data_IF_956967555571
#
_entry.id   IF_956967555571
#
_cell.length_a   1.000
_cell.length_b   1.000
_cell.length_c   1.000
_cell.angle_alpha   90.00
_cell.angle_beta   90.00
_cell.angle_gamma   90.00
#
_symmetry.space_group_name_H-M   'P 1'
#
loop_
_entity.id
_entity.type
_entity.pdbx_description
1 polymer ?
#
# COMPACT_ATOMS: atom_id res chain seq x y z
N UNK A 1 -13.02 -1.22 43.32
CA UNK A 1 -13.81 -0.67 42.56
C UNK A 1 -13.21 0.57 41.72
N UNK A 2 -12.70 1.26 42.48
CA UNK A 2 -11.68 2.42 41.72
C UNK A 2 -10.29 1.78 40.99
N UNK A 3 -9.92 0.80 41.30
CA UNK A 3 -9.03 -0.03 40.54
C UNK A 3 -9.82 0.04 39.11
N UNK A 4 -10.90 -0.43 38.82
CA UNK A 4 -11.65 -1.26 37.72
C UNK A 4 -12.36 -0.10 36.96
N UNK A 5 -12.25 1.06 37.64
CA UNK A 5 -12.95 2.12 36.43
C UNK A 5 -11.32 3.05 36.00
N UNK A 6 -10.61 2.77 36.89
CA UNK A 6 -9.41 3.30 36.42
C UNK A 6 -8.84 2.35 35.21
N UNK A 7 -9.07 1.21 35.23
CA UNK A 7 -8.66 0.37 34.04
C UNK A 7 -9.35 0.23 32.92
N UNK A 8 -10.95 1.15 33.57
CA UNK A 8 -11.63 0.83 32.00
C UNK A 8 -11.37 2.43 31.34
N UNK A 9 -11.33 3.33 31.75
CA UNK A 9 -10.65 4.73 31.29
C UNK A 9 -9.30 4.40 30.38
N UNK A 10 -8.24 3.73 30.47
CA UNK A 10 -7.40 3.56 29.76
C UNK A 10 -7.66 2.47 28.81
N UNK A 11 -8.21 1.67 28.85
CA UNK A 11 -8.64 1.04 27.67
C UNK A 11 -9.75 1.58 26.91
N UNK A 12 -9.91 2.54 27.16
CA UNK A 12 -11.15 3.72 26.66
C UNK A 12 -10.06 4.55 25.89
N UNK A 13 -9.32 4.77 26.03
CA UNK A 13 -8.40 5.88 25.61
C UNK A 13 -7.43 5.09 24.36
N UNK A 14 -7.12 3.87 24.44
CA UNK A 14 -6.46 3.45 23.97
C UNK A 14 -7.23 2.75 22.79
N UNK A 15 -8.70 2.70 23.15
CA UNK A 15 -9.65 2.09 21.57
C UNK A 15 -9.81 3.37 21.01
N UNK A 16 -10.08 4.48 21.33
CA UNK A 16 -9.98 5.61 20.98
C UNK A 16 -8.99 6.07 19.82
N UNK A 17 -7.46 5.62 20.25
CA UNK A 17 -6.31 6.22 19.24
C UNK A 17 -6.40 5.29 18.12
N UNK A 18 -6.89 4.08 18.35
CA UNK A 18 -7.50 2.57 17.42
C UNK A 18 -8.20 3.07 16.36
N UNK A 19 -9.52 3.61 16.53
CA UNK A 19 -10.58 4.19 15.74
C UNK A 19 -10.38 5.57 15.51
N UNK A 20 -9.62 6.41 15.74
CA UNK A 20 -9.61 7.87 15.52
C UNK A 20 -9.32 8.43 13.50
N UNK A 21 -8.89 7.27 13.23
CA UNK A 21 -8.54 7.70 11.90
C UNK A 21 -8.46 6.13 10.75
N UNK A 22 -9.73 5.79 10.97
CA UNK A 22 -9.76 4.56 10.12
C UNK A 22 -9.39 4.78 8.03
N UNK A 23 -10.08 6.16 7.79
CA UNK A 23 -10.04 6.84 6.70
C UNK A 23 -8.45 7.16 6.19
N UNK A 24 -7.87 8.05 7.37
CA UNK A 24 -6.56 8.97 7.04
C UNK A 24 -5.33 8.16 7.82
N UNK A 25 -5.18 6.70 7.31
CA UNK A 25 -4.37 6.06 7.75
C UNK A 25 -2.69 6.47 6.66
N UNK A 26 -1.88 6.83 7.53
CA UNK A 26 -0.50 7.25 7.42
C UNK A 26 0.28 5.59 7.12
N UNK A 27 -0.14 5.27 5.67
CA UNK A 27 0.56 4.17 5.47
C UNK A 27 2.48 4.61 5.17
N UNK A 28 3.04 5.69 5.14
CA UNK A 28 4.31 5.84 5.11
C UNK A 28 4.73 5.35 6.58
N UNK A 29 4.18 5.45 7.38
CA UNK A 29 4.65 5.44 9.05
C UNK A 29 4.48 4.20 9.77
N UNK A 30 3.18 3.40 8.35
CA UNK A 30 2.98 2.43 9.20
C UNK A 30 4.03 1.07 8.66
N UNK A 31 4.09 -0.05 9.68
CA UNK A 31 4.54 -1.02 9.66
C UNK A 31 4.31 -1.78 8.24
N UNK A 32 5.39 -2.22 7.20
CA UNK A 32 4.94 -3.17 6.17
C UNK A 32 4.97 -4.55 6.50
N UNK A 33 3.73 -4.94 5.97
CA UNK A 33 3.10 -6.12 6.13
C UNK A 33 3.88 -7.31 5.03
N UNK A 34 4.51 -6.64 3.80
CA UNK A 34 4.96 -7.88 2.75
C UNK A 34 6.16 -6.58 1.84
N UNK A 35 7.04 -7.73 1.66
CA UNK A 35 7.99 -6.87 0.43
C UNK A 35 8.07 -7.78 -0.98
N UNK A 36 7.54 -7.36 -1.56
CA UNK A 36 7.24 -8.40 -2.80
C UNK A 36 7.78 -7.85 -4.53
N UNK A 37 8.18 -8.31 -5.18
CA UNK A 37 8.59 -7.50 -6.67
C UNK A 37 7.17 -7.37 -7.40
N UNK A 38 6.91 -6.10 -8.12
CA UNK A 38 5.74 -6.32 -8.71
C UNK A 38 5.19 -7.34 -9.79
N UNK A 39 6.00 -7.80 -10.48
CA UNK A 39 5.83 -9.25 -10.88
C UNK A 39 5.20 -10.43 -9.96
N UNK A 40 5.96 -10.53 -9.06
CA UNK A 40 4.82 -11.58 -7.78
C UNK A 40 4.09 -11.22 -7.99
N UNK A 41 3.54 -9.60 -6.89
CA UNK A 41 2.28 -9.45 -6.79
C UNK A 41 1.35 -10.03 -7.40
N UNK A 42 1.75 -9.29 -8.66
CA UNK A 42 0.68 -9.14 -10.11
C UNK A 42 0.62 -10.81 -10.04
N UNK A 43 1.98 -11.73 -10.50
CA UNK A 43 1.23 -12.99 -10.58
C UNK A 43 0.42 -13.60 -9.39
N UNK A 44 0.78 -13.65 -8.04
CA UNK A 44 -0.41 -14.19 -6.83
C UNK A 44 -1.56 -13.87 -7.06
N UNK A 45 -2.14 -12.54 -7.70
CA UNK A 45 -3.49 -11.91 -7.66
C UNK A 45 -4.00 -12.56 -9.18
N UNK A 46 -3.21 -12.38 -10.27
CA UNK A 46 -3.81 -13.32 -11.52
C UNK A 46 -3.85 -15.12 -11.58
N UNK A 47 -3.16 -15.59 -10.55
CA UNK A 47 -3.53 -16.79 -10.62
C UNK A 47 -4.56 -17.35 -9.63
N UNK A 48 -4.35 -16.46 -8.38
CA UNK A 48 -5.72 -16.84 -7.66
C UNK A 48 -6.09 -15.72 -6.90
N UNK A 49 -6.99 -14.98 -7.32
CA UNK A 49 -7.27 -13.79 -7.18
C UNK A 49 -7.63 -13.76 -5.49
N UNK A 50 -8.83 -15.07 -5.64
CA UNK A 50 -9.54 -14.64 -4.31
C UNK A 50 -8.83 -14.84 -3.03
N UNK A 51 -7.74 -15.88 -3.05
CA UNK A 51 -6.54 -16.12 -2.27
C UNK A 51 -5.53 -14.69 -2.28
N UNK A 52 -4.67 -14.25 -2.98
CA UNK A 52 -4.46 -12.58 -2.95
C UNK A 52 -5.21 -11.69 -2.56
N UNK A 53 -6.26 -11.60 -2.75
CA UNK A 53 -7.14 -10.60 -2.06
C UNK A 53 -6.88 -10.84 -0.24
N UNK A 54 -7.25 -11.58 -0.06
CA UNK A 54 -7.32 -12.14 1.62
C UNK A 54 -5.93 -12.09 2.13
N UNK A 55 -4.93 -12.18 1.14
CA UNK A 55 -3.44 -11.83 1.95
C UNK A 55 -3.10 -10.91 1.93
N UNK A 56 -3.58 -10.04 0.69
CA UNK A 56 -2.90 -8.63 0.40
C UNK A 56 -3.56 -6.96 0.60
N UNK A 57 -5.01 -7.59 0.80
CA UNK A 57 -5.61 -6.42 0.48
C UNK A 57 -5.67 -5.30 1.41
N UNK A 58 -5.97 -4.01 1.96
CA UNK A 58 -5.85 -3.49 2.90
C UNK A 58 -4.23 -3.08 3.78
N UNK A 59 -3.47 -4.16 3.14
CA UNK A 59 -2.14 -4.00 3.72
C UNK A 59 -1.04 -3.32 3.19
N UNK A 60 -0.23 -3.19 4.03
CA UNK A 60 0.96 -1.96 3.67
C UNK A 60 1.61 -3.14 2.71
N UNK A 61 2.26 -2.68 1.64
CA UNK A 61 3.42 -3.43 1.24
C UNK A 61 4.35 -2.96 0.14
N UNK A 62 5.63 -3.16 0.30
CA UNK A 62 6.72 -2.81 -0.42
C UNK A 62 7.22 -3.14 -1.60
N UNK A 63 7.00 -2.62 -2.71
CA UNK A 63 6.52 -3.43 -4.28
C UNK A 63 8.28 -2.78 -4.87
N UNK A 64 8.81 -3.94 -5.31
CA UNK A 64 10.36 -3.37 -6.25
C UNK A 64 9.97 -3.28 -7.87
N UNK A 65 10.01 -2.74 -8.57
CA UNK A 65 10.14 -3.17 -9.76
C UNK A 65 10.42 -1.69 -11.11
N UNK A 66 10.35 -1.92 -12.64
CA UNK A 66 10.39 -0.68 -12.84
C UNK A 66 9.89 0.26 -13.53
N UNK A 67 9.64 1.06 -13.89
CA UNK A 67 8.52 1.63 -14.27
C UNK A 67 8.41 2.06 -15.30
N UNK A 68 7.03 2.25 -15.61
CA UNK A 68 6.92 1.73 -17.08
C UNK A 68 6.15 3.12 -17.90
N UNK A 69 5.53 3.70 -17.09
CA UNK A 69 4.60 4.84 -17.07
C UNK A 69 4.72 5.93 -15.97
N UNK A 70 4.56 7.42 -16.42
CA UNK A 70 4.87 8.25 -15.43
C UNK A 70 3.51 9.25 -15.56
N UNK A 71 2.53 9.33 -14.52
CA UNK A 71 1.91 10.38 -14.44
C UNK A 71 2.09 11.30 -13.28
N UNK A 72 1.12 12.40 -13.20
CA UNK A 72 1.60 13.54 -12.13
C UNK A 72 1.22 12.98 -10.95
N UNK A 73 0.48 12.06 -10.24
CA UNK A 73 0.39 11.36 -9.30
C UNK A 73 0.34 9.85 -9.19
N UNK A 74 0.63 9.44 -10.33
CA UNK A 74 1.16 7.99 -10.06
C UNK A 74 1.60 7.48 -11.87
N UNK A 75 1.89 5.98 -11.09
CA UNK A 75 2.34 5.33 -12.30
C UNK A 75 2.79 4.05 -12.40
N UNK A 76 2.96 3.17 -13.54
CA UNK A 76 2.94 2.21 -13.71
C UNK A 76 4.20 1.19 -13.41
N UNK A 77 4.53 -0.02 -12.52
CA UNK A 77 5.31 -0.20 -12.70
C UNK A 77 5.49 -1.80 -13.39
N UNK A 78 6.28 -2.17 -14.18
CA UNK A 78 6.57 -3.53 -14.74
C UNK A 78 5.32 -3.68 -15.65
N UNK A 79 4.19 -2.74 -15.64
CA UNK A 79 3.33 -2.69 -16.80
C UNK A 79 2.57 -3.80 -15.79
N UNK A 80 2.05 -4.01 -15.00
CA UNK A 80 1.56 -4.23 -13.44
C UNK A 80 1.04 -4.08 -12.18
N UNK A 81 1.58 -2.98 -12.18
CA UNK A 81 1.30 -2.62 -10.81
C UNK A 81 1.08 -1.25 -11.17
N UNK A 82 -0.30 -0.44 -11.03
CA UNK A 82 -0.60 1.04 -10.89
C UNK A 82 -0.37 1.51 -9.31
N UNK A 83 0.27 2.54 -9.37
CA UNK A 83 0.68 3.29 -8.27
C UNK A 83 0.28 4.37 -8.40
N UNK A 84 -0.92 4.61 -6.82
CA UNK A 84 -1.48 6.08 -6.65
C UNK A 84 -0.54 7.04 -5.83
N UNK A 85 0.16 7.98 -5.62
CA UNK A 85 1.04 8.45 -4.92
C UNK A 85 -0.13 9.61 -4.08
N UNK A 86 0.62 9.73 -2.45
CA UNK A 86 -0.19 10.69 -1.55
C UNK A 86 -0.22 12.15 -1.84
N UNK A 87 1.31 12.30 -2.68
CA UNK A 87 1.38 13.61 -3.20
C UNK A 87 1.87 13.73 -4.24
N UNK A 88 2.01 14.60 -4.84
CA UNK A 88 2.86 14.84 -6.31
C UNK A 88 3.93 14.79 -6.41
N UNK A 89 4.26 13.98 -7.72
CA UNK A 89 5.66 12.78 -7.57
C UNK A 89 6.31 15.03 -8.44
N UNK A 90 7.53 14.97 -7.43
CA UNK A 90 8.10 16.13 -7.20
C UNK A 90 9.48 15.74 -7.95
N UNK A 91 9.84 14.45 -8.00
CA UNK A 91 11.55 13.53 -8.36
C UNK A 91 11.20 13.37 -9.41
N UNK A 92 11.86 13.53 -9.96
CA UNK A 92 11.92 13.01 -11.62
C UNK A 92 12.18 11.16 -11.75
N UNK A 93 11.08 10.92 -12.32
CA UNK A 93 11.03 9.30 -12.29
C UNK A 93 11.40 9.28 -13.90
N UNK A 94 12.40 8.11 -13.82
CA UNK A 94 12.87 7.74 -15.32
C UNK A 94 12.43 6.48 -15.46
N UNK A 95 11.40 6.57 -17.11
CA UNK A 95 11.19 5.32 -17.41
C UNK A 95 12.09 4.12 -17.93
N UNK A 96 11.91 2.91 -16.90
CA UNK A 96 12.34 1.68 -17.49
C UNK A 96 14.05 1.66 -16.15
N UNK A 97 13.67 2.91 -15.28
CA UNK A 97 14.22 2.95 -13.97
C UNK A 97 13.65 2.08 -12.81
N UNK A 98 14.42 1.20 -11.64
CA UNK A 98 14.02 0.85 -10.92
C UNK A 98 13.74 1.76 -9.48
N UNK A 99 12.19 1.82 -9.26
CA UNK A 99 11.71 1.81 -7.80
C UNK A 99 11.48 1.03 -7.42
N UNK A 100 11.53 1.43 -5.64
CA UNK A 100 10.63 0.54 -4.64
C UNK A 100 9.51 1.67 -3.80
N UNK A 101 8.83 1.31 -3.84
CA UNK A 101 7.57 2.56 -3.18
C UNK A 101 7.22 1.00 -2.03
N UNK A 102 6.32 2.13 -0.61
CA UNK A 102 5.67 1.12 -0.09
C UNK A 102 4.20 1.97 -0.11
N UNK A 103 3.24 1.57 -0.24
CA UNK A 103 2.03 1.96 -0.09
C UNK A 103 0.68 0.80 0.36
N UNK A 104 -0.48 1.28 0.12
CA UNK A 104 -1.63 0.26 -0.02
C UNK A 104 -2.27 -0.66 -0.54
N UNK A 105 -2.28 -1.82 -0.95
CA UNK A 105 -2.85 -2.99 -1.36
C UNK A 105 -4.72 -2.44 -1.29
N UNK A 106 -5.09 -1.95 -2.49
CA UNK A 106 -6.82 -1.84 -2.87
C UNK A 106 -7.21 -2.83 -3.44
N UNK A 107 -6.54 -3.63 -4.79
CA UNK A 107 -7.35 -4.29 -5.52
C UNK A 107 -6.34 -4.98 -6.19
N UNK A 108 -7.21 -5.74 -7.39
CA UNK A 108 -6.74 -6.41 -8.30
C UNK A 108 -7.31 -6.06 -9.74
N UNK A 109 -7.22 -5.39 -10.78
CA UNK A 109 -8.39 -4.92 -11.94
C UNK A 109 -7.92 -6.07 -12.96
N UNK A 110 -9.41 -6.90 -13.09
CA UNK A 110 -8.99 -8.53 -13.63
C UNK A 110 -9.01 -8.49 -15.62
N UNK A 111 -9.58 -6.62 -16.06
CA UNK A 111 -9.68 -6.35 -16.90
C UNK A 111 -7.71 -5.91 -17.61
N UNK A 112 -7.46 -5.54 -16.63
CA UNK A 112 -5.62 -4.84 -16.91
C UNK A 112 -5.39 -5.63 -16.41
N UNK A 113 -5.51 -7.16 -15.62
CA UNK A 113 -4.20 -7.31 -15.32
C UNK A 113 -3.31 -6.81 -14.54
N UNK A 114 -4.15 -5.49 -13.83
CA UNK A 114 -2.99 -4.70 -12.47
C UNK A 114 -3.27 -4.70 -11.17
N UNK A 115 -2.75 -4.93 -10.53
CA UNK A 115 -2.59 -4.50 -8.97
C UNK A 115 -2.59 -3.20 -8.68
N UNK A 116 -3.65 -2.75 -7.77
CA UNK A 116 -4.01 -1.09 -7.67
C UNK A 116 -3.43 -0.92 -6.14
N UNK A 117 -2.05 0.23 -6.00
CA UNK A 117 -1.88 0.47 -5.38
C UNK A 117 -2.22 2.14 -4.64
N UNK A 118 -2.28 2.48 -3.53
CA UNK A 118 -2.75 3.70 -2.70
C UNK A 118 -1.87 4.38 -1.93
N UNK A 119 -1.76 5.53 -1.76
CA UNK A 119 -1.17 6.23 -0.57
C UNK A 119 0.52 5.82 -0.81
N UNK A 120 0.45 5.75 -1.99
CA UNK A 120 2.13 5.13 -2.18
C UNK A 120 3.05 6.18 -1.74
N UNK A 121 4.68 6.14 -1.35
CA UNK A 121 5.59 6.88 -1.59
C UNK A 121 6.60 6.55 -1.61
N UNK A 122 7.39 6.85 -2.39
CA UNK A 122 8.65 6.38 -2.86
C UNK A 122 9.70 6.22 -1.78
N UNK A 123 10.65 5.05 -1.72
CA UNK A 123 11.39 4.70 -0.54
C UNK A 123 12.83 4.87 -1.34
N UNK A 124 13.25 4.43 -2.87
CA UNK A 124 14.24 4.12 -2.98
C UNK A 124 14.26 4.21 -5.28
N UNK A 125 14.87 5.19 -5.54
CA UNK A 125 14.80 5.23 -7.14
C UNK A 125 16.36 5.42 -7.87
#
# INVERSE_FOLDING_TARGET
MVISIVLMVMAGAIINKKVINPEHREISEEKTDFTISAENLQFHFANDPGKATKKYMDRVVEISGNITEVEANSMVMSNRVQVDFLDSLNSQLNIDGNVTIKGRCVGFDELLLMVKIDQATILKH
#
